data_IF_096805377996
#
_entry.id   IF_096805377996
#
_cell.length_a   1.000
_cell.length_b   1.000
_cell.length_c   1.000
_cell.angle_alpha   90.00
_cell.angle_beta   90.00
_cell.angle_gamma   90.00
#
_symmetry.space_group_name_H-M   'P 1'
#
loop_
_entity.id
_entity.type
_entity.pdbx_description
1 polymer ?
#
# COMPACT_ATOMS: atom_id res chain seq x y z
N UNK A 1 38.82 -4.19 -9.17
CA UNK A 1 37.37 -4.04 -9.35
C UNK A 1 37.28 -3.94 -7.47
N UNK A 2 37.05 -3.45 -6.96
CA UNK A 2 36.55 -3.32 -5.46
C UNK A 2 35.22 -3.72 -5.54
N UNK A 3 34.94 -4.66 -4.74
CA UNK A 3 33.94 -5.12 -4.41
C UNK A 3 32.81 -4.26 -3.25
N UNK A 4 31.83 -3.67 -4.10
CA UNK A 4 30.85 -2.71 -3.10
C UNK A 4 30.42 -3.95 -1.85
N UNK A 5 30.64 -3.97 -0.96
CA UNK A 5 30.33 -5.25 0.11
C UNK A 5 28.74 -4.54 0.47
N UNK A 6 28.45 -3.58 0.71
CA UNK A 6 27.13 -3.24 1.01
C UNK A 6 25.88 -2.97 -0.22
N UNK A 7 26.43 -3.08 -1.63
CA UNK A 7 25.63 -3.36 -2.94
C UNK A 7 25.85 -5.05 -2.74
N UNK A 8 26.67 -6.08 -2.36
CA UNK A 8 26.56 -7.06 -2.44
C UNK A 8 25.48 -7.69 -1.05
N UNK A 9 25.32 -6.87 0.32
CA UNK A 9 24.83 -7.15 1.05
C UNK A 9 23.16 -6.76 0.44
N UNK A 10 22.92 -5.83 0.18
CA UNK A 10 21.31 -5.08 -0.42
C UNK A 10 20.98 -5.90 -0.87
N UNK A 11 21.58 -6.59 -2.17
CA UNK A 11 21.24 -7.66 -3.27
C UNK A 11 21.20 -9.28 -2.88
N UNK A 12 21.73 -9.50 -1.61
CA UNK A 12 21.74 -10.59 -1.21
C UNK A 12 20.31 -10.23 0.03
N UNK A 13 20.10 -9.35 0.73
CA UNK A 13 18.69 -9.40 1.53
C UNK A 13 17.55 -9.53 0.66
N UNK A 14 17.86 -8.99 -0.32
CA UNK A 14 16.55 -8.62 -1.36
C UNK A 14 16.32 -10.18 -2.08
N UNK A 15 17.35 -10.55 -2.15
CA UNK A 15 16.93 -12.59 -2.87
C UNK A 15 16.53 -13.12 -2.05
N UNK A 16 16.79 -13.05 -0.19
CA UNK A 16 16.08 -13.72 0.33
C UNK A 16 15.45 -13.11 1.15
N UNK A 17 14.49 -11.97 0.85
CA UNK A 17 13.51 -11.63 1.20
C UNK A 17 12.54 -11.91 0.08
N UNK A 18 12.86 -11.90 -1.53
CA UNK A 18 12.31 -12.58 -2.07
C UNK A 18 12.03 -14.29 -1.81
N UNK A 19 12.69 -14.91 -1.58
CA UNK A 19 12.55 -16.26 -1.42
C UNK A 19 11.65 -16.56 -0.14
N UNK A 20 11.81 -15.53 0.70
CA UNK A 20 10.75 -15.65 2.43
C UNK A 20 9.20 -15.21 2.07
N UNK A 21 9.37 -14.02 1.57
CA UNK A 21 8.00 -13.41 1.18
C UNK A 21 6.89 -13.94 0.51
N UNK A 22 5.57 -14.28 0.25
CA UNK A 22 4.82 -14.96 -0.47
C UNK A 22 5.14 -14.49 -1.93
N UNK A 23 4.52 -14.96 -2.50
CA UNK A 23 4.22 -16.14 -3.04
C UNK A 23 5.81 -17.20 -3.35
N UNK A 24 6.62 -17.28 -3.13
CA UNK A 24 7.72 -18.24 -2.99
C UNK A 24 8.25 -19.13 -1.99
N UNK A 25 7.80 -18.42 -0.50
CA UNK A 25 8.15 -19.80 0.11
C UNK A 25 7.10 -20.93 -0.02
N UNK A 26 5.92 -20.61 0.02
CA UNK A 26 4.91 -22.02 -0.49
C UNK A 26 5.73 -22.54 -1.38
N UNK A 27 5.88 -22.10 -2.89
CA UNK A 27 6.56 -23.08 -4.02
C UNK A 27 7.87 -23.77 -3.73
N UNK A 28 8.65 -23.52 -2.71
CA UNK A 28 9.64 -23.67 -2.30
C UNK A 28 9.68 -24.72 -1.81
N UNK A 29 8.62 -24.92 -0.82
CA UNK A 29 8.17 -26.09 0.00
C UNK A 29 7.51 -27.13 -0.79
N UNK A 30 6.96 -26.67 -1.96
CA UNK A 30 6.56 -27.38 -2.68
C UNK A 30 7.66 -28.39 -3.46
N UNK A 31 8.46 -27.38 -3.92
CA UNK A 31 10.02 -28.05 -4.66
C UNK A 31 10.65 -28.75 -3.87
N UNK A 32 10.91 -28.43 -2.46
CA UNK A 32 11.68 -29.11 -1.69
C UNK A 32 11.19 -30.61 -1.39
N UNK A 33 9.54 -30.14 -1.27
CA UNK A 33 8.69 -31.54 -1.12
C UNK A 33 9.35 -32.71 -2.05
N UNK A 34 8.60 -32.45 -3.25
CA UNK A 34 9.02 -33.27 -4.44
C UNK A 34 10.56 -33.97 -4.91
N UNK A 35 11.21 -32.79 -4.09
CA UNK A 35 12.94 -33.05 -4.61
C UNK A 35 12.97 -34.48 -3.77
N UNK A 36 12.43 -34.20 -2.15
CA UNK A 36 12.62 -35.09 -1.30
C UNK A 36 12.06 -36.77 -1.43
N UNK A 37 10.79 -36.29 -2.02
CA UNK A 37 9.35 -37.55 -1.98
C UNK A 37 10.25 -38.89 -3.09
N UNK A 38 11.84 -38.82 -3.76
CA UNK A 38 11.86 -39.55 -3.98
C UNK A 38 12.96 -41.03 -3.09
N UNK A 39 13.43 -39.91 -2.09
CA UNK A 39 13.88 -40.61 -0.61
C UNK A 39 13.79 -40.93 0.39
N UNK A 40 12.50 -40.23 1.03
CA UNK A 40 11.45 -39.86 1.61
C UNK A 40 9.98 -39.41 1.52
N UNK A 41 9.28 -40.51 1.06
CA UNK A 41 7.82 -39.98 0.66
C UNK A 41 7.04 -39.28 1.53
N UNK A 42 6.99 -39.59 2.41
CA UNK A 42 6.31 -39.04 3.93
C UNK A 42 6.66 -37.97 4.19
N UNK A 43 7.85 -37.65 4.51
CA UNK A 43 8.20 -36.07 4.62
C UNK A 43 8.20 -35.64 3.27
N UNK A 44 8.52 -35.78 2.40
CA UNK A 44 8.05 -35.01 0.96
C UNK A 44 6.68 -34.76 1.19
N UNK A 45 5.84 -35.36 0.65
CA UNK A 45 4.66 -35.43 0.77
C UNK A 45 3.83 -34.56 1.98
N UNK A 46 4.60 -34.34 2.66
CA UNK A 46 4.19 -33.75 4.12
C UNK A 46 4.18 -32.23 3.74
N UNK A 47 5.43 -31.97 3.23
CA UNK A 47 6.03 -30.48 3.11
C UNK A 47 5.25 -30.49 1.88
N UNK A 48 4.91 -30.84 0.60
CA UNK A 48 4.37 -30.44 -0.61
C UNK A 48 2.99 -30.00 0.38
N UNK A 49 2.08 -31.15 0.76
CA UNK A 49 0.61 -30.69 1.55
C UNK A 49 0.90 -29.09 2.16
N UNK A 50 2.47 -29.15 2.96
CA UNK A 50 1.89 -27.46 4.02
C UNK A 50 2.35 -26.37 2.68
N UNK A 51 3.05 -26.55 2.24
CA UNK A 51 3.19 -26.03 0.47
C UNK A 51 1.81 -24.61 -0.55
N UNK A 52 1.68 -26.20 -0.08
CA UNK A 52 -0.14 -25.99 -1.03
C UNK A 52 -0.90 -25.32 0.13
N UNK A 53 -1.58 -25.88 1.44
CA UNK A 53 -2.08 -24.95 2.63
C UNK A 53 -1.88 -23.75 2.61
N UNK A 54 -0.36 -23.40 3.09
CA UNK A 54 0.10 -22.04 3.24
C UNK A 54 -0.09 -20.99 2.06
N UNK A 55 0.04 -21.72 0.40
CA UNK A 55 0.21 -20.76 -0.12
C UNK A 55 -1.53 -20.31 -0.17
N UNK A 56 -2.66 -21.25 -0.58
CA UNK A 56 -4.11 -21.27 -0.43
C UNK A 56 -4.07 -20.43 0.44
N UNK A 57 -3.81 -20.33 1.74
CA UNK A 57 -3.98 -19.34 2.87
C UNK A 57 -3.56 -18.29 2.79
N UNK A 58 -2.43 -18.04 1.82
CA UNK A 58 -1.83 -16.62 1.76
C UNK A 58 -2.19 -15.72 0.62
N UNK A 59 -3.15 -16.64 -0.14
CA UNK A 59 -4.05 -15.66 -1.54
C UNK A 59 -4.91 -15.70 -1.24
N UNK A 60 -5.75 -16.22 -0.15
CA UNK A 60 -6.86 -16.22 -0.05
C UNK A 60 -7.54 -15.21 1.11
N UNK A 61 -8.86 -13.97 0.33
CA UNK A 61 -8.94 -13.07 1.45
C UNK A 61 -9.61 -13.57 2.68
N UNK A 62 -9.97 -14.40 3.13
CA UNK A 62 -10.28 -14.61 4.49
C UNK A 62 -8.92 -15.02 5.60
N UNK A 63 -7.94 -15.37 5.33
CA UNK A 63 -6.64 -15.90 6.04
C UNK A 63 -5.93 -14.27 5.80
N UNK A 64 -5.71 -13.44 5.02
CA UNK A 64 -5.58 -12.07 5.04
C UNK A 64 -6.17 -10.97 5.24
N UNK A 65 -7.58 -11.07 5.46
CA UNK A 65 -8.03 -10.33 6.20
C UNK A 65 -8.22 -10.29 7.78
N UNK A 66 -7.62 -11.71 8.42
CA UNK A 66 -7.78 -12.15 9.77
C UNK A 66 -6.23 -11.19 10.55
N UNK A 67 -5.26 -11.63 9.52
CA UNK A 67 -3.88 -10.91 9.63
C UNK A 67 -4.03 -9.57 9.57
N UNK A 68 -5.09 -8.81 8.52
CA UNK A 68 -5.29 -7.48 8.77
C UNK A 68 -6.17 -6.58 9.73
N UNK A 69 -6.60 -7.79 10.29
CA UNK A 69 -7.74 -7.23 11.08
C UNK A 69 -7.51 -6.04 12.30
N UNK A 70 -6.55 -6.61 13.31
CA UNK A 70 -5.73 -5.98 14.47
C UNK A 70 -4.55 -5.05 14.04
N UNK A 71 -4.43 -4.65 12.28
CA UNK A 71 -3.61 -3.61 11.79
C UNK A 71 -4.39 -2.82 11.95
N UNK A 72 -5.71 -3.07 11.72
CA UNK A 72 -6.60 -1.61 10.77
C UNK A 72 -7.18 -0.86 11.88
N UNK A 73 -7.44 0.47 12.38
CA UNK A 73 -7.81 1.28 13.41
C UNK A 73 -9.15 0.76 12.53
N UNK A 74 -9.90 0.16 14.27
CA UNK A 74 -10.80 -0.20 14.57
C UNK A 74 -12.36 1.16 14.71
N UNK A 75 -12.17 2.14 14.95
CA UNK A 75 -12.61 3.48 14.98
C UNK A 75 -12.27 4.56 14.00
N UNK A 76 -13.77 4.82 14.09
CA UNK A 76 -14.01 6.47 13.14
C UNK A 76 -13.47 7.18 13.61
N UNK A 77 -12.93 8.45 13.33
CA UNK A 77 -12.12 9.84 13.93
C UNK A 77 -13.57 10.29 14.92
N UNK A 78 -13.27 10.39 15.85
CA UNK A 78 -14.72 10.99 16.52
C UNK A 78 -14.72 12.71 16.23
N UNK A 79 -15.26 13.58 16.30
CA UNK A 79 -15.55 14.94 15.58
C UNK A 79 -15.07 15.59 17.14
N UNK A 80 -14.80 14.60 18.33
CA UNK A 80 -14.39 15.92 19.63
C UNK A 80 -13.14 15.84 19.77
N UNK A 81 -12.72 14.43 19.09
CA UNK A 81 -11.14 14.56 18.93
C UNK A 81 -10.71 15.23 18.19
N UNK A 82 -11.46 15.78 17.25
CA UNK A 82 -11.26 16.86 16.16
C UNK A 82 -10.83 18.27 16.51
N UNK A 83 -11.32 18.58 17.66
CA UNK A 83 -12.06 19.97 18.18
C UNK A 83 -10.19 20.66 18.93
N UNK A 84 -8.99 19.85 19.13
CA UNK A 84 -7.91 19.75 18.89
C UNK A 84 -7.05 20.27 17.94
N UNK A 85 -7.52 19.24 17.07
CA UNK A 85 -6.50 19.56 15.73
C UNK A 85 -6.88 20.88 15.11
N UNK A 86 -5.48 21.12 14.59
CA UNK A 86 -5.63 22.49 13.75
C UNK A 86 -5.54 22.15 12.10
N UNK A 87 -5.28 20.93 11.36
CA UNK A 87 -5.23 20.88 10.20
C UNK A 87 -5.86 19.72 9.89
N UNK A 88 -6.48 19.16 8.30
CA UNK A 88 -6.69 17.73 8.64
C UNK A 88 -5.54 17.70 6.72
N UNK A 89 -4.54 16.85 7.37
CA UNK A 89 -3.47 15.93 6.36
C UNK A 89 -4.22 15.20 5.42
N UNK A 90 -4.23 15.14 4.51
CA UNK A 90 -4.26 14.16 3.83
C UNK A 90 -3.26 13.30 3.02
N UNK A 91 -2.88 11.90 3.00
CA UNK A 91 -1.58 11.29 2.27
C UNK A 91 -2.10 10.86 1.17
N UNK A 92 -1.31 11.16 0.16
CA UNK A 92 -1.32 10.35 -1.23
C UNK A 92 -1.76 8.90 -1.26
N UNK A 93 -2.22 8.17 -2.00
CA UNK A 93 -2.34 6.96 -1.74
C UNK A 93 -2.12 6.12 -3.68
N UNK A 94 -1.51 7.24 -4.46
CA UNK A 94 -1.34 6.52 -5.85
C UNK A 94 -2.31 7.50 -6.65
N UNK A 95 -1.61 8.03 -7.88
CA UNK A 95 -2.44 8.15 -9.14
C UNK A 95 -2.62 7.14 -9.75
N UNK A 96 -3.50 7.27 -10.81
CA UNK A 96 -4.12 6.86 -12.31
C UNK A 96 -3.50 7.44 -13.50
N UNK A 97 -2.83 7.12 -13.96
CA UNK A 97 -1.96 7.46 -15.16
C UNK A 97 -2.94 7.26 -16.26
N UNK A 98 -2.68 8.56 -17.14
CA UNK A 98 -3.18 7.98 -18.76
C UNK A 98 -5.00 8.23 -18.45
N UNK A 99 -5.27 8.97 -18.01
CA UNK A 99 -7.16 9.28 -17.53
C UNK A 99 -7.23 10.26 -19.00
N UNK A 100 -7.67 9.94 -20.21
CA UNK A 100 -8.52 10.95 -21.23
C UNK A 100 -9.43 12.01 -20.92
N UNK A 101 -10.08 11.45 -20.29
CA UNK A 101 -11.12 11.69 -19.82
C UNK A 101 -11.05 13.41 -19.09
N UNK A 102 -9.94 12.79 -17.99
CA UNK A 102 -9.64 14.40 -17.27
C UNK A 102 -8.67 14.73 -17.91
N UNK A 103 -7.96 14.67 -19.02
CA UNK A 103 -6.58 15.47 -19.87
C UNK A 103 -5.35 14.97 -19.34
N UNK A 104 -5.23 13.99 -18.45
CA UNK A 104 -3.99 13.42 -17.94
C UNK A 104 -4.06 12.56 -16.79
N UNK A 105 -3.36 12.91 -16.02
CA UNK A 105 -3.21 12.03 -14.93
C UNK A 105 -3.91 12.30 -13.76
N UNK A 106 -4.55 11.65 -13.00
CA UNK A 106 -5.52 12.38 -11.79
C UNK A 106 -5.34 10.91 -10.73
N UNK A 107 -5.72 11.56 -9.62
CA UNK A 107 -5.63 10.54 -8.42
C UNK A 107 -6.41 9.24 -8.68
N UNK A 108 -5.85 8.37 -7.95
CA UNK A 108 -6.55 6.52 -8.09
C UNK A 108 -7.41 6.88 -6.85
N UNK A 109 -8.45 5.46 -7.32
CA UNK A 109 -9.77 5.37 -6.42
C UNK A 109 -9.42 5.48 -5.27
N UNK A 110 -8.36 5.06 -4.42
CA UNK A 110 -8.04 5.08 -2.69
C UNK A 110 -7.21 6.33 -2.46
N UNK A 111 -7.05 7.40 -3.54
CA UNK A 111 -6.74 8.87 -2.87
C UNK A 111 -8.13 9.66 -2.63
N UNK A 112 -9.09 9.30 -4.17
CA UNK A 112 -9.94 9.53 -4.20
C UNK A 112 -10.74 9.26 -2.57
N UNK A 113 -11.00 8.30 -2.23
CA UNK A 113 -11.78 7.70 -1.27
C UNK A 113 -11.50 8.41 0.17
N UNK A 114 -10.10 8.56 -0.03
CA UNK A 114 -9.81 10.03 1.26
C UNK A 114 -9.69 11.26 1.08
N UNK A 115 -9.81 11.75 -0.42
CA UNK A 115 -9.84 13.37 -0.99
C UNK A 115 -11.27 13.28 -0.10
N UNK A 116 -12.47 12.63 -0.56
CA UNK A 116 -13.95 12.89 -0.44
C UNK A 116 -14.45 12.62 1.11
N UNK A 117 -13.58 11.94 2.16
CA UNK A 117 -13.27 12.18 3.93
C UNK A 117 -12.87 13.03 4.17
N UNK A 118 -11.70 13.65 3.73
CA UNK A 118 -11.34 14.70 3.86
C UNK A 118 -11.74 15.90 3.70
N UNK A 119 -12.72 16.22 2.44
CA UNK A 119 -13.36 17.16 2.24
C UNK A 119 -14.98 17.28 3.38
N UNK A 120 -15.16 16.15 3.44
CA UNK A 120 -16.27 15.99 4.71
C UNK A 120 -15.96 16.39 5.86
N UNK A 121 -14.72 16.20 6.34
CA UNK A 121 -14.33 16.36 7.71
C UNK A 121 -14.23 18.09 7.77
N UNK A 122 -13.45 18.59 6.51
CA UNK A 122 -12.82 20.10 6.83
C UNK A 122 -14.62 20.59 6.46
N UNK A 123 -15.45 20.30 5.56
CA UNK A 123 -16.83 20.88 6.34
C UNK A 123 -18.02 20.79 7.60
N UNK A 124 -17.49 19.66 7.90
CA UNK A 124 -17.76 19.62 9.73
C UNK A 124 -17.00 20.07 10.57
N UNK A 125 -15.73 20.63 10.30
CA UNK A 125 -14.56 21.34 11.15
C UNK A 125 -14.21 22.23 10.97
N UNK A 126 -14.51 22.93 10.01
CA UNK A 126 -14.02 24.22 9.06
C UNK A 126 -12.22 24.39 9.38
N UNK A 127 -11.91 23.07 9.51
CA UNK A 127 -10.15 23.13 9.25
C UNK A 127 -10.06 23.19 8.42
N UNK A 128 -8.24 23.68 7.79
CA UNK A 128 -8.21 23.46 7.31
C UNK A 128 -7.18 22.36 6.28
N UNK A 129 -7.17 22.48 4.91
CA UNK A 129 -6.53 21.00 4.61
C UNK A 129 -5.12 20.97 4.39
N UNK A 130 -4.66 20.10 3.90
CA UNK A 130 -3.01 20.02 3.51
C UNK A 130 -3.08 18.73 3.04
N UNK A 131 -2.69 18.20 1.65
CA UNK A 131 -2.07 17.35 0.44
C UNK A 131 -0.61 17.26 0.61
N UNK A 132 -0.61 15.84 0.75
CA UNK A 132 0.53 15.35 0.61
C UNK A 132 1.19 13.86 -0.17
N UNK A 133 1.75 14.02 -1.11
CA UNK A 133 2.12 13.31 -2.18
C UNK A 133 3.17 13.74 -3.23
N UNK A 134 4.21 13.10 -3.08
CA UNK A 134 5.42 13.31 -4.56
C UNK A 134 5.04 13.08 -5.67
N UNK A 135 6.22 12.71 -6.52
CA UNK A 135 6.09 12.11 -7.98
C UNK A 135 7.36 11.36 -7.61
N UNK A 136 7.63 10.09 -7.21
CA UNK A 136 8.93 8.95 -6.96
C UNK A 136 9.18 8.86 -8.54
N UNK A 137 8.63 8.76 -9.61
CA UNK A 137 8.76 8.52 -11.29
C UNK A 137 9.26 9.83 -11.97
N UNK A 138 8.95 11.14 -11.18
CA UNK A 138 9.23 12.11 -12.35
C UNK A 138 8.24 12.62 -12.79
N UNK A 139 7.04 12.31 -12.47
CA UNK A 139 5.42 12.69 -13.06
C UNK A 139 4.88 14.10 -12.53
N UNK A 140 3.76 13.89 -12.76
CA UNK A 140 3.09 15.22 -11.69
C UNK A 140 2.75 14.65 -10.62
N UNK A 141 3.33 15.39 -9.23
CA UNK A 141 3.46 14.91 -7.77
C UNK A 141 2.00 14.72 -7.49
N UNK A 142 1.72 13.43 -6.66
CA UNK A 142 0.14 13.20 -6.38
C UNK A 142 -0.46 14.69 -5.56
N UNK A 143 0.12 15.06 -4.91
CA UNK A 143 0.07 16.43 -3.95
C UNK A 143 -0.99 17.54 -4.71
N UNK A 144 -0.39 17.62 -6.29
CA UNK A 144 -1.04 18.43 -7.19
C UNK A 144 -2.32 18.00 -7.66
N UNK A 145 -2.31 16.62 -8.06
CA UNK A 145 -3.45 16.18 -8.33
C UNK A 145 -5.04 15.96 -7.56
N UNK A 146 -4.34 15.67 -6.45
CA UNK A 146 -5.11 16.00 -4.83
C UNK A 146 -5.66 17.35 -4.59
N UNK A 147 -4.97 18.39 -4.85
CA UNK A 147 -5.92 19.65 -4.68
C UNK A 147 -6.38 20.28 -6.27
N UNK A 148 -6.32 19.66 -7.27
CA UNK A 148 -7.49 19.67 -8.28
C UNK A 148 -8.33 19.23 -8.07
N UNK A 149 -8.71 17.76 -7.72
CA UNK A 149 -9.80 17.26 -7.32
C UNK A 149 -10.72 17.80 -6.01
N UNK A 150 -9.77 18.30 -5.15
CA UNK A 150 -10.57 18.68 -3.89
C UNK A 150 -10.97 19.92 -4.34
N UNK A 151 -10.54 21.12 -5.18
CA UNK A 151 -11.09 22.60 -5.32
C UNK A 151 -12.07 21.97 -6.68
N UNK A 152 -11.92 21.45 -7.30
CA UNK A 152 -12.93 21.31 -8.70
C UNK A 152 -14.20 20.53 -8.37
N UNK A 153 -13.96 18.95 -7.83
CA UNK A 153 -14.60 18.20 -7.66
C UNK A 153 -15.68 18.43 -6.34
N UNK A 154 -14.79 18.66 -5.26
CA UNK A 154 -15.42 18.82 -3.84
C UNK A 154 -15.48 20.03 -3.24
N UNK A 155 -15.52 21.46 -4.18
CA UNK A 155 -15.38 22.93 -3.81
C UNK A 155 -14.54 22.85 -2.59
N UNK A 156 -13.47 22.21 -2.00
CA UNK A 156 -13.22 22.06 -0.71
C UNK A 156 -11.48 23.01 -1.22
N UNK A 157 -10.94 24.25 -0.30
CA UNK A 157 -9.85 25.25 -0.64
C UNK A 157 -8.97 23.97 -0.11
N UNK A 158 -7.55 24.17 -0.68
CA UNK A 158 -6.64 23.39 -0.21
C UNK A 158 -5.24 24.43 0.66
N UNK A 159 -5.16 24.58 1.32
CA UNK A 159 -4.56 25.60 2.16
C UNK A 159 -2.75 25.51 2.12
N UNK A 160 -2.89 24.16 1.84
CA UNK A 160 -1.06 23.69 1.57
C UNK A 160 -0.66 22.77 0.80
N UNK A 161 -0.08 22.25 0.04
CA UNK A 161 0.19 21.34 -1.13
C UNK A 161 1.74 20.98 -0.74
N UNK A 162 1.96 19.85 -0.58
CA UNK A 162 3.05 19.28 -0.22
C UNK A 162 3.90 18.35 -1.00
N UNK A 163 4.50 18.53 -2.01
CA UNK A 163 4.91 17.90 -3.17
C UNK A 163 6.13 16.49 -3.57
N UNK A 164 6.78 16.76 -2.39
CA UNK A 164 8.02 16.30 -1.95
C UNK A 164 8.48 15.60 -1.49
N UNK A 165 7.89 14.39 -0.62
CA UNK A 165 7.34 13.15 0.35
C UNK A 165 8.02 11.90 -0.61
#
# INVERSE_FOLDING_TARGET
>A
MDFDTAIALFWLKKLISVLILPPLMPFALILIGLLMGRRRPRSGRTLVWTGLVSGLLLITPAPVGLLLEPLEPRQPLSLSAATDAQAIVILGGGRMSNAPEYGGDTVNRITLERLRYGARLSRQTGLPILVSGGAPSGEIPEAILMKSSLEEDFGVRVRWTEPSS
#
